data_IF_077103105441
#
_entry.id   IF_077103105441
#
_cell.length_a   1.000
_cell.length_b   1.000
_cell.length_c   1.000
_cell.angle_alpha   90.00
_cell.angle_beta   90.00
_cell.angle_gamma   90.00
#
_symmetry.space_group_name_H-M   'P 1'
#
loop_
_entity.id
_entity.type
_entity.pdbx_description
1 polymer ?
#
# COMPACT_ATOMS: atom_id res chain seq x y z
N UNK A 1 12.20 73.80 21.04
CA UNK A 1 12.83 73.65 19.62
C UNK A 1 12.50 72.27 18.87
N UNK A 2 12.00 71.94 18.15
CA UNK A 2 12.20 70.44 17.39
C UNK A 2 12.31 69.42 17.95
N UNK A 3 11.19 68.50 18.31
CA UNK A 3 10.87 67.22 17.06
C UNK A 3 11.77 66.88 16.21
N UNK A 4 11.90 65.33 16.26
CA UNK A 4 11.46 64.79 15.64
C UNK A 4 11.68 63.32 15.65
N UNK A 5 11.14 62.43 15.55
CA UNK A 5 10.98 61.40 14.96
C UNK A 5 11.67 60.39 14.86
N UNK A 6 12.12 58.60 14.84
CA UNK A 6 10.41 58.12 14.68
C UNK A 6 10.64 56.52 14.63
N UNK A 7 9.81 55.94 15.03
CA UNK A 7 9.38 54.74 14.50
C UNK A 7 10.15 53.36 14.89
N UNK A 8 9.29 52.72 15.54
CA UNK A 8 8.73 51.58 15.21
C UNK A 8 9.06 50.31 14.12
N UNK A 9 9.80 49.98 14.69
CA UNK A 9 9.61 48.27 14.11
C UNK A 9 9.50 47.19 15.42
N UNK A 10 8.32 46.99 15.56
CA UNK A 10 7.39 46.40 14.89
C UNK A 10 7.56 44.78 16.20
N UNK A 11 7.16 45.07 17.10
CA UNK A 11 5.75 44.47 17.57
C UNK A 11 5.25 43.46 16.45
N UNK A 12 5.63 42.35 15.98
CA UNK A 12 5.28 40.95 15.44
C UNK A 12 5.56 39.73 16.30
N UNK A 13 5.11 39.80 17.31
CA UNK A 13 5.24 38.50 18.10
C UNK A 13 4.08 37.57 17.87
N UNK A 14 3.72 37.06 17.13
CA UNK A 14 2.56 36.73 16.53
C UNK A 14 2.30 35.57 17.22
N UNK A 15 1.19 35.61 17.12
CA UNK A 15 0.12 34.68 18.18
C UNK A 15 -0.09 33.40 17.16
N UNK A 16 0.69 32.72 16.45
CA UNK A 16 0.05 31.55 16.21
C UNK A 16 -0.86 30.00 16.68
N UNK A 17 -0.32 30.22 17.94
CA UNK A 17 -1.12 29.31 18.63
C UNK A 17 -2.33 28.69 18.63
N UNK A 18 -3.45 29.44 18.35
CA UNK A 18 -4.47 29.19 18.32
C UNK A 18 -4.99 28.79 16.96
N UNK A 19 -4.68 29.09 15.82
CA UNK A 19 -4.77 28.45 14.23
C UNK A 19 -3.91 27.08 14.28
N UNK A 20 -2.78 27.24 14.68
CA UNK A 20 -1.76 25.89 14.55
C UNK A 20 -2.92 24.77 15.75
N UNK A 21 -2.91 25.09 16.94
CA UNK A 21 -3.56 23.94 17.56
C UNK A 21 -4.96 23.96 16.75
N UNK A 22 -5.90 25.13 15.98
CA UNK A 22 -7.03 24.14 15.38
C UNK A 22 -6.52 23.27 13.95
N UNK A 23 -5.92 23.77 13.36
CA UNK A 23 -5.10 22.51 12.01
C UNK A 23 -4.61 21.54 12.73
N UNK A 24 -4.25 21.22 14.10
CA UNK A 24 -3.47 19.81 14.32
C UNK A 24 -4.92 19.00 14.54
N UNK A 25 -5.78 19.81 15.55
CA UNK A 25 -6.93 19.42 16.42
C UNK A 25 -7.51 18.51 14.34
N UNK A 26 -8.04 19.60 13.44
CA UNK A 26 -8.21 18.99 11.91
C UNK A 26 -8.14 17.75 11.30
N UNK A 27 -6.26 17.89 11.83
CA UNK A 27 -5.49 16.70 11.04
C UNK A 27 -5.71 15.28 11.94
N UNK A 28 -5.67 15.50 13.19
CA UNK A 28 -6.07 14.57 14.23
C UNK A 28 -7.65 14.02 13.70
N UNK A 29 -8.90 14.78 13.28
CA UNK A 29 -10.41 14.09 13.15
C UNK A 29 -9.99 13.66 11.45
N UNK A 30 -9.35 13.85 10.47
CA UNK A 30 -8.98 13.44 9.61
C UNK A 30 -8.32 12.36 10.12
N UNK A 31 -7.41 12.36 10.21
CA UNK A 31 -6.54 10.99 10.49
C UNK A 31 -7.44 9.78 11.11
N UNK A 32 -8.18 9.85 12.40
CA UNK A 32 -9.43 9.17 12.83
C UNK A 32 -10.44 9.40 12.22
N UNK A 33 -10.52 9.88 11.15
CA UNK A 33 -11.94 9.50 10.22
C UNK A 33 -11.77 8.11 9.34
N UNK A 34 -10.31 8.76 8.51
CA UNK A 34 -9.60 8.04 8.05
C UNK A 34 -8.95 6.29 8.67
N UNK A 35 -8.76 6.53 10.00
CA UNK A 35 -8.85 5.01 10.33
C UNK A 35 -10.41 4.45 10.82
N UNK A 36 -10.77 4.85 10.89
CA UNK A 36 -12.68 4.21 11.04
C UNK A 36 -13.07 4.03 9.71
N UNK A 37 -13.42 4.89 8.41
CA UNK A 37 -13.76 4.55 7.57
C UNK A 37 -12.91 3.17 6.74
N UNK A 38 -11.40 3.56 6.86
CA UNK A 38 -10.60 2.25 6.09
C UNK A 38 -10.53 1.22 7.10
N UNK A 39 -10.81 1.20 7.88
CA UNK A 39 -11.01 0.11 9.38
C UNK A 39 -11.98 -1.12 8.87
N UNK A 40 -13.08 -0.47 8.21
CA UNK A 40 -14.49 -1.43 8.14
C UNK A 40 -14.21 -2.16 6.81
N UNK A 41 -13.33 -1.70 5.59
CA UNK A 41 -13.26 -2.27 4.59
C UNK A 41 -11.86 -2.83 4.27
N UNK A 42 -11.13 -2.74 4.88
CA UNK A 42 -9.48 -3.30 4.86
C UNK A 42 -9.40 -4.91 4.84
N UNK A 43 -10.42 -5.39 5.42
CA UNK A 43 -11.17 -6.66 5.56
C UNK A 43 -11.56 -7.66 4.30
N UNK A 44 -12.20 -6.66 4.21
CA UNK A 44 -13.01 -6.67 2.56
C UNK A 44 -12.34 -6.43 1.55
N UNK A 45 -11.59 -5.72 1.49
CA UNK A 45 -9.99 -5.48 0.11
C UNK A 45 -9.47 -6.84 0.24
N UNK A 46 -8.83 -6.85 1.42
CA UNK A 46 -7.91 -8.63 1.92
C UNK A 46 -8.65 -9.86 1.04
N UNK A 47 -9.40 -9.43 1.31
CA UNK A 47 -10.82 -10.95 0.95
C UNK A 47 -10.70 -10.49 -0.96
N UNK A 48 -10.77 -9.70 -1.03
CA UNK A 48 -10.93 -9.34 -2.62
C UNK A 48 -9.35 -9.88 -3.05
N UNK A 49 -8.74 -9.21 -2.66
CA UNK A 49 -7.09 -9.33 -3.27
C UNK A 49 -6.84 -10.61 -2.90
N UNK A 50 -7.14 -11.47 -2.31
CA UNK A 50 -6.69 -12.84 -2.17
C UNK A 50 -7.94 -13.65 -2.73
N UNK A 51 -8.88 -13.34 -2.80
CA UNK A 51 -9.82 -14.08 -4.14
C UNK A 51 -9.04 -13.94 -6.11
N UNK A 52 -8.72 -13.09 -6.39
CA UNK A 52 -7.98 -12.67 -7.47
C UNK A 52 -7.13 -13.13 -7.36
N UNK A 53 -6.41 -13.50 -6.20
CA UNK A 53 -4.91 -13.88 -6.39
C UNK A 53 -4.88 -15.38 -6.50
N UNK A 54 -5.87 -16.09 -5.81
CA UNK A 54 -6.30 -17.93 -5.55
C UNK A 54 -6.93 -17.89 -7.09
N UNK A 55 -7.50 -17.11 -7.66
CA UNK A 55 -8.72 -17.29 -9.36
C UNK A 55 -6.66 -17.28 -10.19
N UNK A 56 -5.99 -16.69 -10.35
CA UNK A 56 -4.83 -16.53 -10.51
C UNK A 56 -3.73 -17.80 -10.10
N UNK A 57 -3.84 -18.25 -9.22
CA UNK A 57 -2.84 -19.30 -8.74
C UNK A 57 -3.44 -21.10 -9.39
N UNK A 58 -5.04 -20.78 -9.31
CA UNK A 58 -5.78 -21.95 -10.05
C UNK A 58 -6.01 -21.91 -11.38
N UNK A 59 -6.08 -20.49 -12.39
CA UNK A 59 -5.56 -20.71 -13.75
C UNK A 59 -3.76 -21.45 -14.02
N UNK A 60 -2.76 -21.41 -13.39
CA UNK A 60 -2.17 -22.01 -13.45
C UNK A 60 -1.66 -23.27 -12.96
N UNK A 61 -2.74 -23.43 -11.64
CA UNK A 61 -2.58 -25.18 -11.97
C UNK A 61 -2.86 -25.67 -12.45
N UNK A 62 -4.32 -25.23 -13.62
CA UNK A 62 -4.96 -25.92 -14.99
C UNK A 62 -3.66 -26.44 -15.52
N UNK A 63 -2.90 -25.42 -15.92
CA UNK A 63 -1.15 -25.65 -16.89
C UNK A 63 -0.69 -27.04 -16.34
N UNK A 64 -0.66 -26.99 -14.95
CA UNK A 64 0.48 -28.08 -14.53
C UNK A 64 -0.46 -29.29 -14.58
N UNK A 65 -1.89 -29.19 -15.02
CA UNK A 65 -2.59 -30.38 -15.06
C UNK A 65 -2.86 -31.01 -16.66
N UNK A 66 -2.17 -30.03 -17.15
CA UNK A 66 -2.46 -30.11 -18.98
C UNK A 66 -3.75 -29.49 -19.46
N UNK A 67 -4.47 -28.71 -18.60
CA UNK A 67 -5.81 -28.44 -19.15
C UNK A 67 -5.47 -26.91 -19.46
N UNK A 68 -5.59 -26.52 -20.95
CA UNK A 68 -5.57 -25.38 -21.63
C UNK A 68 -6.16 -24.46 -20.77
N UNK A 69 -5.68 -23.21 -20.39
CA UNK A 69 -5.62 -21.94 -19.54
C UNK A 69 -6.35 -21.34 -20.49
N UNK A 70 -7.66 -20.76 -21.03
CA UNK A 70 -8.44 -19.64 -21.80
C UNK A 70 -8.03 -18.33 -21.73
N UNK A 71 -7.03 -18.11 -20.58
CA UNK A 71 -6.26 -16.78 -20.80
C UNK A 71 -4.60 -16.17 -20.48
N UNK A 72 -4.26 -17.78 -20.88
CA UNK A 72 -2.78 -17.70 -20.90
C UNK A 72 -2.13 -16.61 -21.45
N UNK A 73 -2.61 -16.25 -22.34
CA UNK A 73 -1.97 -15.52 -23.80
C UNK A 73 -2.17 -14.10 -22.91
N UNK A 74 -3.33 -13.52 -22.13
CA UNK A 74 -3.73 -11.91 -21.89
C UNK A 74 -3.12 -11.75 -20.34
N UNK A 75 -2.37 -12.94 -19.77
CA UNK A 75 -1.84 -13.17 -18.51
C UNK A 75 -0.26 -13.13 -18.55
N UNK A 76 0.32 -13.18 -19.73
CA UNK A 76 1.89 -13.33 -20.18
C UNK A 76 2.57 -12.18 -18.63
N UNK A 77 1.99 -11.24 -18.72
CA UNK A 77 2.26 -9.93 -18.08
C UNK A 77 2.52 -9.94 -16.55
N UNK A 78 1.61 -11.28 -16.31
CA UNK A 78 1.40 -11.29 -14.62
C UNK A 78 2.70 -12.67 -14.25
N UNK A 79 2.65 -13.06 -15.27
CA UNK A 79 3.69 -14.38 -15.16
C UNK A 79 4.67 -14.44 -13.84
N UNK A 80 5.44 -12.60 -13.95
CA UNK A 80 6.72 -12.26 -12.89
C UNK A 80 6.20 -12.11 -11.66
N UNK A 81 5.41 -11.22 -11.59
CA UNK A 81 4.27 -11.31 -10.12
C UNK A 81 3.76 -13.02 -9.49
N UNK A 82 3.43 -13.86 -10.15
CA UNK A 82 3.30 -14.94 -9.81
C UNK A 82 4.29 -15.77 -9.32
N UNK A 83 5.21 -15.61 -10.11
CA UNK A 83 6.66 -16.56 -9.49
C UNK A 83 6.99 -16.22 -8.00
N UNK A 84 6.93 -14.89 -7.77
CA UNK A 84 7.35 -14.32 -6.74
C UNK A 84 6.65 -14.73 -5.84
N UNK A 85 5.26 -14.28 -5.88
CA UNK A 85 4.37 -15.29 -4.67
C UNK A 85 3.92 -16.79 -4.53
N UNK A 86 4.38 -17.51 -5.69
CA UNK A 86 4.45 -19.53 -5.78
C UNK A 86 5.92 -19.38 -4.82
N UNK A 87 6.84 -18.83 -5.07
CA UNK A 87 8.30 -18.59 -4.30
C UNK A 87 8.06 -18.32 -2.51
N UNK A 88 6.98 -17.27 -2.33
CA UNK A 88 7.22 -16.78 -1.02
C UNK A 88 5.79 -18.00 -0.49
N UNK A 89 4.63 -18.66 -1.01
CA UNK A 89 4.56 -19.91 -0.86
C UNK A 89 5.21 -21.18 -0.66
N UNK A 90 6.05 -21.16 -1.57
CA UNK A 90 7.26 -22.76 -1.40
C UNK A 90 7.61 -22.53 0.19
N UNK A 91 8.16 -21.27 -0.11
CA UNK A 91 9.43 -20.82 1.22
C UNK A 91 8.40 -21.19 2.62
N UNK A 92 7.25 -21.00 2.80
CA UNK A 92 6.27 -21.04 3.82
C UNK A 92 6.13 -22.47 4.01
N UNK A 93 6.18 -23.51 3.00
CA UNK A 93 5.98 -25.02 2.42
C UNK A 93 7.44 -25.48 3.40
N UNK A 94 7.99 -25.01 3.60
CA UNK A 94 9.40 -25.49 4.51
C UNK A 94 10.51 -25.65 3.56
N UNK A 95 10.57 -25.92 1.94
CA UNK A 95 11.83 -26.00 1.64
C UNK A 95 12.20 -24.80 0.44
N UNK A 96 13.30 -24.39 0.87
CA UNK A 96 14.06 -22.91 0.67
C UNK A 96 15.07 -23.54 -0.59
N UNK A 97 14.80 -25.00 -1.66
CA UNK A 97 15.14 -24.84 -2.81
C UNK A 97 14.67 -25.91 -3.62
N UNK A 98 14.02 -25.51 -4.50
CA UNK A 98 13.79 -26.36 -5.51
C UNK A 98 14.74 -27.15 -6.56
N UNK A 99 14.67 -28.10 -6.31
CA UNK A 99 16.18 -29.36 -6.71
C UNK A 99 16.39 -28.83 -8.40
N UNK A 100 16.84 -27.76 -8.65
CA UNK A 100 17.91 -27.74 -9.81
C UNK A 100 18.59 -26.05 -9.88
N UNK A 101 19.80 -26.07 -9.29
CA UNK A 101 20.17 -24.09 -9.57
C UNK A 101 20.25 -23.75 -10.93
N UNK A 102 19.42 -24.63 -11.99
CA UNK A 102 19.27 -23.33 -12.75
C UNK A 102 18.22 -22.52 -13.38
N UNK A 103 17.28 -23.24 -12.14
CA UNK A 103 15.86 -22.67 -12.61
C UNK A 103 14.82 -22.45 -11.07
N UNK A 104 15.82 -22.01 -10.65
CA UNK A 104 15.41 -21.45 -9.57
C UNK A 104 16.34 -20.00 -8.45
N UNK A 105 16.76 -19.19 -9.43
CA UNK A 105 17.53 -17.81 -9.09
C UNK A 105 16.78 -16.54 -10.47
#
# INVERSE_FOLDING_TARGET
MTRDGGDGHAAREQHPGRVRRLLDAWRRFEAFHDAVFASRWRRALRREAQTQADTMRALVLLETLGVDNPVAYETLDLIPAMIADLHEWHQRMGDPEYGNPEVCC
#
